data_IF_317141613071
#
_entry.id   IF_317141613071
#
_cell.length_a   1.000
_cell.length_b   1.000
_cell.length_c   1.000
_cell.angle_alpha   90.00
_cell.angle_beta   90.00
_cell.angle_gamma   90.00
#
_symmetry.space_group_name_H-M   'P 1'
#
loop_
_entity.id
_entity.type
_entity.pdbx_description
1 polymer ?
#
# COMPACT_ATOMS: atom_id res chain seq x y z
N UNK A 1 -3.16 -4.01 5.80
CA UNK A 1 -2.79 -3.56 4.78
C UNK A 1 -3.47 -4.53 3.65
N UNK A 2 -3.69 -3.61 2.42
CA UNK A 2 -4.14 -4.18 1.15
C UNK A 2 -3.26 -3.37 0.12
N UNK A 3 -2.65 -4.20 -0.84
CA UNK A 3 -2.32 -3.79 -2.08
C UNK A 3 -2.91 -4.07 -3.13
N UNK A 4 -3.81 -3.70 -4.15
CA UNK A 4 -3.94 -4.43 -5.31
C UNK A 4 -3.21 -4.13 -6.45
N UNK A 5 -3.02 -4.77 -7.30
CA UNK A 5 -2.05 -4.64 -8.41
C UNK A 5 -2.68 -5.47 -9.32
N UNK A 6 -3.47 -4.61 -10.82
CA UNK A 6 -3.58 -5.52 -11.49
C UNK A 6 -3.02 -5.05 -13.20
N UNK A 7 -2.50 -5.61 -14.08
CA UNK A 7 -2.06 -5.37 -15.48
C UNK A 7 -3.26 -6.25 -16.27
N UNK A 8 -3.20 -5.35 -17.45
CA UNK A 8 -4.36 -5.94 -18.73
C UNK A 8 -4.63 -7.19 -18.58
N UNK A 9 -5.62 -7.67 -18.38
CA UNK A 9 -6.57 -9.05 -19.05
C UNK A 9 -8.11 -8.07 -18.83
N UNK A 10 -8.31 -8.86 -20.40
CA UNK A 10 -9.85 -8.38 -20.24
C UNK A 10 -11.07 -8.87 -19.06
N UNK A 11 -11.58 -7.54 -18.55
CA UNK A 11 -12.13 -7.43 -17.29
C UNK A 11 -13.81 -8.13 -17.33
N UNK A 12 -13.91 -8.87 -16.00
CA UNK A 12 -15.10 -9.59 -16.30
C UNK A 12 -15.24 -9.27 -14.53
N UNK A 13 -16.70 -8.92 -14.66
CA UNK A 13 -17.42 -8.76 -13.45
C UNK A 13 -17.94 -7.60 -12.92
N UNK A 14 -18.88 -7.10 -13.11
CA UNK A 14 -19.34 -5.85 -11.73
C UNK A 14 -19.89 -6.21 -10.50
N UNK A 15 -19.70 -6.32 -9.53
CA UNK A 15 -19.53 -6.64 -8.00
C UNK A 15 -20.06 -5.34 -7.15
N UNK A 16 -21.47 -5.41 -7.36
CA UNK A 16 -22.32 -4.26 -6.70
C UNK A 16 -22.33 -5.41 -5.21
N UNK A 17 -21.51 -4.85 -4.48
CA UNK A 17 -21.90 -5.73 -2.92
C UNK A 17 -22.00 -4.00 -2.00
N UNK A 18 -23.33 -4.12 -1.79
CA UNK A 18 -23.51 -2.92 -0.87
C UNK A 18 -22.95 -3.08 0.76
N UNK A 19 -22.58 -2.04 1.11
CA UNK A 19 -22.06 -2.19 2.31
C UNK A 19 -22.37 -1.68 3.55
N UNK A 20 -22.27 -2.74 3.93
CA UNK A 20 -23.34 -3.12 5.63
C UNK A 20 -22.25 -2.60 6.53
N UNK A 21 -23.09 -2.46 7.76
CA UNK A 21 -22.17 -1.66 8.92
C UNK A 21 -21.39 -0.32 8.60
N UNK A 22 -21.78 0.34 9.46
CA UNK A 22 -21.46 1.91 9.42
C UNK A 22 -20.03 2.00 9.67
N UNK A 23 -19.14 1.75 8.50
CA UNK A 23 -17.56 1.79 8.52
C UNK A 23 -17.37 2.95 9.35
N UNK A 24 -16.39 3.35 10.23
CA UNK A 24 -15.47 4.42 10.60
C UNK A 24 -14.47 4.94 9.60
N UNK A 25 -14.89 5.73 8.57
CA UNK A 25 -14.14 5.72 7.75
C UNK A 25 -12.76 6.48 7.98
N UNK A 26 -13.08 7.54 9.27
CA UNK A 26 -11.98 8.00 9.95
C UNK A 26 -10.77 6.89 9.95
N UNK A 27 -10.72 5.83 10.14
CA UNK A 27 -10.12 4.93 10.24
C UNK A 27 -8.97 4.07 9.40
N UNK A 28 -9.40 4.51 7.75
CA UNK A 28 -9.29 3.99 6.21
C UNK A 28 -8.42 5.48 5.71
N UNK A 29 -7.30 4.67 5.30
CA UNK A 29 -6.71 5.68 4.53
C UNK A 29 -6.67 4.69 2.95
N UNK A 30 -6.97 5.07 2.21
CA UNK A 30 -7.50 5.22 0.66
C UNK A 30 -7.46 6.19 -0.46
N UNK A 31 -6.71 6.06 -1.27
CA UNK A 31 -7.04 6.80 -2.37
C UNK A 31 -8.53 6.97 -3.23
N UNK A 32 -9.15 8.12 -3.10
CA UNK A 32 -10.57 8.06 -4.24
C UNK A 32 -10.93 7.20 -5.77
N UNK A 33 -9.37 7.02 -6.40
CA UNK A 33 -9.17 6.04 -7.24
C UNK A 33 -7.89 4.86 -7.36
N UNK A 34 -7.71 4.00 -8.42
CA UNK A 34 -6.88 3.63 -8.33
C UNK A 34 -6.14 3.90 -9.55
N UNK A 35 -4.62 4.15 -9.39
CA UNK A 35 -3.23 4.85 -10.61
C UNK A 35 -3.42 4.25 -11.81
N UNK A 36 -3.60 4.90 -12.66
CA UNK A 36 -2.83 3.77 -13.94
C UNK A 36 -1.47 4.66 -13.97
N UNK A 37 -0.67 3.61 -14.84
CA UNK A 37 0.93 3.89 -14.96
C UNK A 37 1.03 2.87 -16.03
N UNK A 38 2.31 3.27 -16.26
CA UNK A 38 3.43 2.28 -17.48
C UNK A 38 4.42 2.08 -16.62
N UNK A 39 5.17 1.06 -16.30
CA UNK A 39 6.14 0.49 -16.03
C UNK A 39 7.47 0.38 -17.57
N UNK A 40 8.25 1.51 -17.09
CA UNK A 40 8.92 1.72 -18.78
C UNK A 40 7.94 1.48 -19.88
N UNK A 41 8.28 0.84 -21.33
CA UNK A 41 8.08 1.66 -22.35
C UNK A 41 6.65 0.67 -22.85
N UNK A 42 6.31 -0.56 -21.69
CA UNK A 42 5.67 -1.66 -22.09
C UNK A 42 4.39 -2.19 -21.39
N UNK A 43 4.57 -1.99 -19.79
CA UNK A 43 4.15 -2.36 -18.99
C UNK A 43 3.08 -1.61 -18.55
N UNK A 44 1.46 -1.74 -18.84
CA UNK A 44 0.38 -1.02 -18.50
C UNK A 44 -0.25 -1.53 -16.93
N UNK A 45 0.01 -0.82 -15.92
CA UNK A 45 -0.23 -0.99 -14.52
C UNK A 45 -1.17 -0.22 -14.13
N UNK A 46 -2.03 -1.09 -13.48
CA UNK A 46 -3.10 -0.29 -12.21
C UNK A 46 -3.24 -0.70 -10.71
N UNK A 47 -2.96 0.31 -10.13
CA UNK A 47 -2.65 -0.04 -8.28
C UNK A 47 -3.35 0.67 -7.51
N UNK A 48 -4.01 0.28 -6.66
CA UNK A 48 -4.49 1.10 -5.48
C UNK A 48 -4.30 0.27 -3.92
N UNK A 49 -4.46 1.24 -2.72
CA UNK A 49 -4.22 0.54 -1.86
C UNK A 49 -4.94 0.94 -0.99
N UNK A 50 -5.57 0.27 0.30
CA UNK A 50 -6.04 0.22 1.59
C UNK A 50 -5.16 -0.05 2.66
N UNK A 51 -5.45 0.86 3.26
CA UNK A 51 -4.70 1.09 4.57
C UNK A 51 -5.89 1.06 5.81
N UNK A 52 -5.96 -0.02 7.29
CA UNK A 52 -7.24 0.46 8.04
C UNK A 52 -6.39 0.07 9.36
N UNK A 53 -6.89 1.36 10.50
CA UNK A 53 -5.84 1.21 11.42
C UNK A 53 -7.20 -0.27 12.68
N UNK A 54 -6.36 -0.65 13.44
CA UNK A 54 -6.53 -1.82 14.05
C UNK A 54 -7.71 -1.49 15.12
N UNK A 55 -8.22 -1.73 15.58
CA UNK A 55 -9.60 -1.34 16.82
C UNK A 55 -8.72 -1.95 17.98
N UNK A 56 -8.92 -1.08 18.81
CA UNK A 56 -7.90 -1.29 20.18
C UNK A 56 -9.18 -0.33 21.29
N UNK A 57 -10.04 -1.28 21.83
CA UNK A 57 -10.81 -0.78 23.37
C UNK A 57 -10.24 0.41 23.94
N UNK A 58 -9.21 -0.27 24.69
CA UNK A 58 -8.13 0.42 25.36
C UNK A 58 -7.24 1.60 24.52
N UNK A 59 -6.94 1.28 23.90
CA UNK A 59 -6.17 2.60 22.95
C UNK A 59 -7.13 3.16 21.54
N UNK A 60 -8.05 3.56 21.93
CA UNK A 60 -8.69 4.36 20.65
C UNK A 60 -7.85 5.19 19.56
N UNK A 61 -6.52 5.73 20.37
CA UNK A 61 -5.99 7.07 19.42
C UNK A 61 -4.36 6.48 18.96
N UNK A 62 -4.38 4.87 18.92
CA UNK A 62 -3.44 3.90 19.02
C UNK A 62 -3.23 4.26 16.90
N UNK A 63 -2.18 4.31 16.94
CA UNK A 63 -1.51 4.93 15.50
C UNK A 63 -1.93 3.65 14.29
N UNK A 64 -2.28 3.85 13.05
CA UNK A 64 -1.89 3.02 12.38
C UNK A 64 -0.69 2.28 12.12
N UNK A 65 -0.08 0.98 12.23
CA UNK A 65 1.00 0.50 12.31
C UNK A 65 1.42 0.04 11.27
N UNK A 66 0.46 -0.13 10.13
CA UNK A 66 0.09 -0.57 8.76
C UNK A 66 1.30 1.03 7.77
N UNK A 67 2.78 0.21 6.64
CA UNK A 67 2.78 1.42 6.17
C UNK A 67 3.00 0.79 4.89
N UNK A 68 2.66 1.91 3.55
CA UNK A 68 3.36 1.23 2.42
C UNK A 68 4.23 2.47 1.79
N UNK A 69 4.97 1.94 0.36
CA UNK A 69 5.82 2.72 -0.15
C UNK A 69 5.84 2.44 -1.62
N UNK A 70 5.58 3.39 -2.46
CA UNK A 70 5.63 3.11 -3.97
C UNK A 70 6.98 3.99 -4.46
N UNK A 71 8.10 3.19 -5.11
CA UNK A 71 8.61 4.00 -5.51
C UNK A 71 9.18 3.92 -7.28
N UNK A 72 8.86 4.90 -7.94
CA UNK A 72 8.81 4.52 -9.94
C UNK A 72 10.37 5.07 -9.74
N UNK A 73 10.64 4.64 -11.36
CA UNK A 73 12.05 4.26 -11.69
C UNK A 73 13.16 4.52 -10.51
N UNK A 74 13.34 2.82 -9.39
CA UNK A 74 13.67 2.45 -8.65
C UNK A 74 15.02 1.96 -8.64
N UNK A 75 15.48 1.52 -9.19
CA UNK A 75 16.75 0.56 -9.75
C UNK A 75 17.25 1.47 -10.99
N UNK A 76 15.99 0.97 -11.74
CA UNK A 76 16.22 1.73 -13.47
C UNK A 76 15.10 2.03 -14.03
N UNK A 77 14.84 3.17 -15.08
CA UNK A 77 13.96 2.92 -16.03
C UNK A 77 12.95 1.90 -15.98
N UNK A 78 12.22 1.40 -16.17
CA UNK A 78 11.13 0.57 -15.86
C UNK A 78 11.13 -0.58 -14.81
N UNK A 79 11.99 -0.25 -13.81
CA UNK A 79 11.82 -1.17 -12.45
C UNK A 79 10.75 -0.50 -11.16
N UNK A 80 10.05 -0.67 -10.71
CA UNK A 80 9.31 -0.13 -9.82
C UNK A 80 9.16 -0.65 -8.66
N UNK A 81 9.28 -0.34 -7.08
CA UNK A 81 9.59 -0.74 -5.59
C UNK A 81 7.76 -0.88 -5.36
N UNK A 82 6.99 -1.77 -4.75
CA UNK A 82 5.91 -1.73 -3.89
C UNK A 82 6.17 -2.70 -2.65
N UNK A 83 5.94 -2.03 -1.60
CA UNK A 83 6.45 -2.16 -0.23
C UNK A 83 5.14 -1.97 0.59
N UNK A 84 4.80 -3.05 1.11
CA UNK A 84 3.75 -2.91 2.61
C UNK A 84 4.78 -3.28 3.88
N UNK A 85 4.45 -3.01 4.68
CA UNK A 85 5.16 -2.97 5.90
C UNK A 85 3.88 -3.33 7.44
N UNK A 86 3.74 -4.46 7.73
CA UNK A 86 2.64 -4.59 8.78
C UNK A 86 3.95 -4.65 10.42
N UNK A 87 3.74 -3.39 11.11
CA UNK A 87 4.12 -2.86 11.97
C UNK A 87 3.35 -3.68 13.18
N UNK A 88 4.38 -4.69 14.39
CA UNK A 88 3.47 -4.61 15.80
C UNK A 88 4.16 -4.57 16.83
N UNK A 89 3.29 -4.45 17.62
CA UNK A 89 3.88 -4.35 19.29
C UNK A 89 3.80 -2.78 19.84
N UNK A 90 4.22 -2.74 20.60
CA UNK A 90 4.21 -0.95 20.91
C UNK A 90 4.73 -0.14 20.18
N UNK A 91 6.07 0.11 19.91
CA UNK A 91 6.60 0.71 18.71
C UNK A 91 6.19 0.05 17.31
N UNK A 92 4.95 -0.05 16.65
CA UNK A 92 4.62 -1.16 15.57
C UNK A 92 5.16 -0.33 14.93
N UNK A 93 4.50 1.26 14.73
CA UNK A 93 4.00 2.12 13.60
C UNK A 93 5.86 2.68 13.33
N UNK A 94 6.23 2.82 14.62
CA UNK A 94 7.82 3.02 14.01
C UNK A 94 8.50 2.50 13.19
N UNK A 95 8.44 0.98 13.85
CA UNK A 95 8.86 0.06 13.03
C UNK A 95 8.60 0.11 11.44
N UNK A 96 7.49 0.48 11.37
CA UNK A 96 6.94 0.41 9.88
C UNK A 96 7.35 1.63 9.07
N UNK A 97 7.35 2.74 9.90
CA UNK A 97 7.58 3.38 8.98
C UNK A 97 9.27 3.87 8.98
N UNK A 98 9.62 3.26 9.59
CA UNK A 98 11.07 3.23 9.45
C UNK A 98 11.81 2.14 8.24
N UNK A 99 10.96 0.98 8.32
CA UNK A 99 11.07 0.09 7.29
C UNK A 99 10.80 0.76 5.61
N UNK A 100 9.75 1.33 5.92
CA UNK A 100 8.94 2.13 4.45
C UNK A 100 10.16 3.04 4.21
N UNK A 101 10.80 4.00 5.03
CA UNK A 101 11.78 5.01 4.82
C UNK A 101 13.14 4.26 4.35
N UNK A 102 13.35 3.34 4.79
CA UNK A 102 14.85 3.09 4.46
C UNK A 102 14.99 1.09 3.71
N UNK A 103 14.07 0.77 3.71
CA UNK A 103 14.35 -0.58 2.92
C UNK A 103 14.36 -0.29 1.70
N UNK A 104 13.62 0.08 0.70
CA UNK A 104 13.81 0.59 -0.67
C UNK A 104 15.28 1.43 -0.91
N UNK A 105 15.99 1.75 -0.37
CA UNK A 105 17.17 2.71 0.06
C UNK A 105 18.46 1.38 0.24
N UNK A 106 18.10 0.73 0.80
CA UNK A 106 19.16 -0.29 1.04
C UNK A 106 19.34 -1.46 0.07
N UNK A 107 17.66 -1.98 -0.60
CA UNK A 107 17.65 -2.99 -1.27
C UNK A 107 18.24 -2.43 -2.37
N UNK A 108 18.20 -1.39 -2.86
CA UNK A 108 18.73 -0.70 -4.39
C UNK A 108 20.12 -0.58 -4.39
N UNK A 109 20.69 -0.85 -3.03
CA UNK A 109 22.25 -0.84 -2.71
C UNK A 109 22.38 -2.32 -2.76
N UNK A 110 22.12 -2.98 -2.40
CA UNK A 110 22.59 -4.65 -2.62
C UNK A 110 22.22 -5.07 -4.16
N UNK A 111 21.62 -4.76 -4.71
CA UNK A 111 21.98 -4.90 -6.44
C UNK A 111 22.87 -4.34 -7.33
N UNK A 112 23.56 -3.35 -6.84
CA UNK A 112 24.02 -3.05 -7.57
C UNK A 112 25.43 -3.59 -7.14
#
# INVERSE_FOLDING_TARGET
MGLCMSTNRPSSSNDNSEPNSVNDLSRVQAPSASTNCLIGSSISCRYAYVSQRGYYPDEPNKANQDAFNIVRDYLSDGSWFFGVFDGHGKEGDLCAQFAKRNLANTMGRACK
#
